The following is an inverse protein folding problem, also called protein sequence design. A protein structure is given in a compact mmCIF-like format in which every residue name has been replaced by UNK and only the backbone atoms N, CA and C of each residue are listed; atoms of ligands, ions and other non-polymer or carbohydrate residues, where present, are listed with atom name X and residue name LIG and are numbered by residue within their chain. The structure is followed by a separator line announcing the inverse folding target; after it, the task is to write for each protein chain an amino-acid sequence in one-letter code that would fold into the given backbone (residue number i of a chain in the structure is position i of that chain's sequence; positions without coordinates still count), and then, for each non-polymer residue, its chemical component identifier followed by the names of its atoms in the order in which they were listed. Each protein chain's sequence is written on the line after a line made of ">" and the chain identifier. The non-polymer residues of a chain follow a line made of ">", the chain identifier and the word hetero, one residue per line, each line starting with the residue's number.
data_IF_934896495895
#
_entry.id   IF_934896495895
#
_cell.length_a   1.000
_cell.length_b   1.000
_cell.length_c   1.000
_cell.angle_alpha   90.00
_cell.angle_beta   90.00
_cell.angle_gamma   90.00
#
_symmetry.space_group_name_H-M   'P 1'
#
loop_
_entity.id
_entity.type
_entity.pdbx_description
1 polymer ?
#
# COMPACT_ATOMS: atom_id res chain seq x y z
N UNK A 1 -9.28 12.80 13.60
CA UNK A 1 -9.54 11.45 13.89
C UNK A 1 -9.38 10.86 15.11
N UNK A 2 -9.51 10.63 15.74
CA UNK A 2 -9.61 10.26 17.29
C UNK A 2 -8.51 9.35 17.44
N UNK A 3 -7.83 9.73 18.45
CA UNK A 3 -6.42 9.02 18.99
C UNK A 3 -6.99 7.28 19.30
N UNK A 4 -7.79 7.44 19.73
CA UNK A 4 -8.41 5.89 20.19
C UNK A 4 -9.14 4.82 19.04
N UNK A 5 -9.63 5.53 18.01
CA UNK A 5 -10.07 5.09 16.96
C UNK A 5 -8.56 4.18 16.15
N UNK A 6 -7.84 5.34 16.12
CA UNK A 6 -6.76 5.07 15.48
C UNK A 6 -5.82 3.55 15.95
N UNK A 7 -5.86 3.84 17.37
CA UNK A 7 -5.21 2.65 17.99
C UNK A 7 -6.00 1.24 18.02
N UNK A 8 -6.86 1.74 17.71
CA UNK A 8 -8.29 0.47 18.32
C UNK A 8 -7.96 -0.30 16.86
N UNK A 9 -8.37 0.50 15.59
CA UNK A 9 -8.52 -0.09 14.22
C UNK A 9 -6.96 -0.71 14.01
N UNK A 10 -5.68 0.24 14.34
CA UNK A 10 -4.31 -0.37 13.71
C UNK A 10 -4.01 -1.67 15.01
N UNK A 11 -5.04 -1.38 16.30
CA UNK A 11 -4.71 -2.98 16.95
C UNK A 11 -5.14 -3.92 16.03
N UNK A 12 -6.61 -3.89 15.84
CA UNK A 12 -7.40 -5.15 14.68
C UNK A 12 -6.42 -5.52 13.57
N UNK A 13 -6.05 -4.46 12.79
CA UNK A 13 -5.26 -4.83 11.71
C UNK A 13 -3.93 -5.48 11.64
N UNK A 14 -3.30 -5.34 12.84
CA UNK A 14 -2.10 -5.58 13.05
C UNK A 14 -2.67 -7.36 13.86
N UNK A 15 -3.70 -7.80 14.32
CA UNK A 15 -3.84 -8.79 14.85
C UNK A 15 -4.31 -9.69 13.67
N UNK A 16 -5.30 -8.95 12.69
CA UNK A 16 -5.61 -9.53 11.35
C UNK A 16 -4.93 -9.99 10.71
N UNK A 17 -3.68 -9.26 10.40
CA UNK A 17 -2.64 -9.91 9.55
C UNK A 17 -1.47 -10.23 10.34
N UNK A 18 -1.85 -11.13 11.53
CA UNK A 18 -0.89 -12.07 12.04
C UNK A 18 -0.69 -13.58 11.58
N UNK A 19 0.11 -14.25 11.97
CA UNK A 19 0.00 -15.76 11.54
C UNK A 19 -1.16 -16.21 12.99
N UNK A 20 -1.29 -15.42 14.37
CA UNK A 20 -1.97 -15.84 15.61
C UNK A 20 -3.80 -15.95 14.10
N UNK A 21 -3.98 -15.43 13.79
CA UNK A 21 -5.24 -14.97 13.83
C UNK A 21 -5.55 -15.71 12.83
N UNK A 22 -4.57 -16.22 11.54
CA UNK A 22 -4.85 -17.32 10.90
C UNK A 22 -5.00 -18.29 11.73
N UNK A 23 -4.30 -18.62 12.32
CA UNK A 23 -4.54 -20.23 12.87
C UNK A 23 -6.04 -19.85 14.11
N UNK A 24 -6.32 -19.19 14.26
CA UNK A 24 -7.59 -18.48 14.91
C UNK A 24 -8.65 -19.01 14.25
N UNK A 25 -8.65 -18.65 13.06
CA UNK A 25 -9.38 -18.20 11.69
C UNK A 25 -10.07 -19.83 11.76
N UNK A 26 -8.60 -20.40 11.06
CA UNK A 26 -8.43 -22.21 11.00
C UNK A 26 -9.50 -22.99 11.90
N UNK A 27 -8.72 -22.34 12.65
CA UNK A 27 -9.60 -23.47 14.46
C UNK A 27 -11.20 -23.01 14.45
N UNK A 28 -11.89 -21.80 13.94
CA UNK A 28 -12.88 -21.81 14.29
C UNK A 28 -13.83 -22.61 12.95
N UNK A 29 -12.79 -22.51 11.87
CA UNK A 29 -13.58 -23.32 10.51
C UNK A 29 -13.44 -24.66 10.83
N UNK A 30 -12.71 -25.42 11.44
CA UNK A 30 -12.40 -27.24 12.16
C UNK A 30 -13.61 -27.46 13.29
N UNK A 31 -13.74 -25.87 14.12
CA UNK A 31 -14.63 -26.34 14.86
C UNK A 31 -16.46 -26.34 13.68
N UNK A 32 -16.67 -25.58 13.63
CA UNK A 32 -17.67 -25.32 12.50
C UNK A 32 -17.74 -26.85 12.24
N UNK A 33 -17.03 -27.02 11.28
CA UNK A 33 -16.54 -28.60 10.16
C UNK A 33 -17.44 -29.39 11.32
N UNK A 34 -16.17 -29.91 12.09
CA UNK A 34 -16.89 -30.99 13.24
C UNK A 34 -18.08 -31.34 14.25
N UNK A 35 -18.83 -29.64 14.02
CA UNK A 35 -19.83 -29.33 15.02
C UNK A 35 -21.07 -29.93 14.13
N UNK A 36 -20.83 -29.54 12.51
CA UNK A 36 -21.82 -29.67 11.30
C UNK A 36 -22.52 -30.50 11.53
N UNK A 37 -21.90 -32.13 11.26
CA UNK A 37 -22.72 -33.41 11.60
C UNK A 37 -23.61 -33.60 12.71
N UNK A 38 -22.90 -32.58 13.43
CA UNK A 38 -24.61 -32.91 14.91
C UNK A 38 -25.81 -31.94 14.50
N UNK A 39 -25.52 -30.78 13.64
CA UNK A 39 -26.42 -30.34 13.58
C UNK A 39 -27.13 -30.62 12.04
N UNK A 40 -26.87 -31.40 11.87
CA UNK A 40 -27.02 -32.07 10.27
C UNK A 40 -26.44 -31.31 8.59
N UNK A 41 -25.75 -30.44 8.68
CA UNK A 41 -25.54 -29.46 7.94
C UNK A 41 -26.90 -28.28 7.78
N UNK A 42 -27.53 -27.88 8.47
CA UNK A 42 -29.02 -27.38 8.35
C UNK A 42 -28.68 -25.58 7.84
N UNK A 43 -29.68 -25.01 6.79
CA UNK A 43 -29.75 -24.19 6.51
C UNK A 43 -29.55 -23.14 6.89
N UNK A 44 -29.59 -23.08 9.06
CA UNK A 44 -29.07 -21.93 9.25
C UNK A 44 -27.81 -22.20 10.35
N UNK A 45 -26.81 -23.43 10.04
CA UNK A 45 -25.69 -23.83 10.55
C UNK A 45 -24.94 -23.12 9.58
N UNK A 46 -25.42 -23.17 8.25
CA UNK A 46 -24.43 -22.84 7.20
C UNK A 46 -24.64 -21.43 6.92
N UNK A 47 -25.76 -20.61 7.36
CA UNK A 47 -26.00 -19.50 7.55
C UNK A 47 -25.29 -18.78 8.08
N UNK A 48 -24.91 -18.74 9.70
CA UNK A 48 -24.18 -18.37 10.58
C UNK A 48 -22.76 -18.07 10.69
N UNK A 49 -21.82 -19.44 9.61
CA UNK A 49 -20.56 -19.05 9.12
C UNK A 49 -20.39 -18.30 7.84
N UNK A 50 -21.58 -17.88 6.49
CA UNK A 50 -21.35 -17.19 5.68
C UNK A 50 -21.79 -15.92 6.24
N UNK A 51 -22.72 -15.56 6.86
CA UNK A 51 -23.09 -14.35 7.25
C UNK A 51 -21.97 -13.66 8.09
N UNK A 52 -21.40 -14.44 9.24
CA UNK A 52 -20.66 -14.05 10.08
C UNK A 52 -18.93 -13.65 8.88
N UNK A 53 -18.60 -14.66 8.06
CA UNK A 53 -17.40 -14.30 7.69
C UNK A 53 -18.37 -13.19 6.86
N UNK A 54 -18.81 -13.04 5.65
CA UNK A 54 -18.93 -11.65 5.58
C UNK A 54 -18.78 -10.58 5.88
N UNK A 55 -19.45 -10.75 6.96
CA UNK A 55 -19.30 -9.21 7.84
C UNK A 55 -17.88 -8.99 8.16
N UNK A 56 -16.84 -10.26 8.91
CA UNK A 56 -15.62 -9.45 9.26
C UNK A 56 -15.33 -9.27 8.10
N UNK A 57 -15.33 -9.65 6.79
CA UNK A 57 -14.85 -9.76 5.51
C UNK A 57 -14.74 -8.43 4.84
N UNK A 58 -16.20 -7.78 4.99
CA UNK A 58 -16.77 -6.24 5.07
C UNK A 58 -15.73 -5.06 6.00
N UNK A 59 -15.76 -5.72 7.31
CA UNK A 59 -15.16 -5.39 8.07
C UNK A 59 -13.64 -5.09 7.98
N UNK A 60 -13.18 -6.30 7.16
CA UNK A 60 -11.43 -6.35 7.23
C UNK A 60 -10.82 -5.61 5.84
N UNK A 61 -12.19 -5.09 4.91
CA UNK A 61 -11.63 -4.60 3.95
C UNK A 61 -11.28 -3.17 3.95
N UNK A 62 -12.41 -2.42 4.73
CA UNK A 62 -11.75 -0.82 5.67
C UNK A 62 -10.70 -1.08 6.38
N UNK A 63 -10.18 -1.82 7.25
CA UNK A 63 -9.20 -2.10 7.77
C UNK A 63 -7.73 -2.27 7.53
N UNK A 64 -7.82 -3.66 6.27
CA UNK A 64 -6.64 -3.15 4.80
C UNK A 64 -6.56 -1.62 4.55
N UNK A 65 -7.92 -1.24 3.92
CA UNK A 65 -7.43 -0.09 3.67
C UNK A 65 -7.17 0.91 4.50
N UNK A 66 -7.49 1.30 5.29
CA UNK A 66 -7.06 2.25 6.43
C UNK A 66 -5.57 1.94 6.68
N UNK A 67 -5.12 0.96 6.76
CA UNK A 67 -3.90 0.41 7.12
C UNK A 67 -3.13 0.78 5.78
N UNK A 68 -3.37 -0.14 4.67
CA UNK A 68 -2.71 0.57 3.52
C UNK A 68 -2.61 2.07 3.11
N UNK A 69 -3.70 2.91 2.96
CA UNK A 69 -3.41 4.14 3.08
C UNK A 69 -2.55 5.08 3.88
N UNK A 70 -2.28 4.73 4.91
CA UNK A 70 -1.53 5.41 6.00
C UNK A 70 -0.16 4.73 5.34
N UNK A 71 0.18 3.36 5.12
CA UNK A 71 1.22 3.17 4.78
C UNK A 71 2.13 3.43 3.78
N UNK A 72 1.34 3.95 2.63
CA UNK A 72 1.16 4.24 1.35
C UNK A 72 1.77 5.70 1.55
N UNK A 73 0.59 6.78 2.34
CA UNK A 73 1.02 8.11 2.70
C UNK A 73 2.64 8.45 3.31
N UNK A 74 2.89 7.19 4.51
CA UNK A 74 4.39 7.19 4.68
C UNK A 74 5.38 6.45 3.81
N UNK A 75 4.79 6.12 2.70
CA UNK A 75 6.23 5.52 1.72
C UNK A 75 6.20 6.78 1.07
N UNK A 76 4.80 7.07 0.54
CA UNK A 76 5.11 8.49 -0.22
C UNK A 76 6.04 9.98 0.40
N UNK A 77 5.80 9.84 1.52
CA UNK A 77 6.43 11.08 2.36
C UNK A 77 8.01 10.74 2.79
N UNK A 78 8.41 9.30 2.49
CA UNK A 78 9.93 8.96 2.40
C UNK A 78 10.46 8.92 1.20
N UNK A 79 10.07 8.53 -0.20
CA UNK A 79 10.34 9.10 -0.95
C UNK A 79 10.90 10.47 -1.68
N UNK A 80 9.76 11.12 -1.33
CA UNK A 80 10.00 12.44 -1.15
C UNK A 80 11.19 13.15 -0.40
N UNK A 81 11.07 12.96 0.59
CA UNK A 81 12.35 12.40 1.27
C UNK A 81 13.70 12.62 0.59
N UNK A 82 13.74 11.43 0.08
CA UNK A 82 15.01 10.75 -0.72
C UNK A 82 15.08 11.65 -2.10
N UNK A 83 13.73 12.09 -2.93
CA UNK A 83 14.11 12.95 -3.90
C UNK A 83 14.22 14.25 -3.56
N UNK A 84 14.47 14.77 -2.74
CA UNK A 84 15.00 16.11 -2.07
C UNK A 84 16.32 16.11 -1.76
N UNK A 85 17.03 14.99 -1.45
CA UNK A 85 18.07 14.95 -0.89
C UNK A 85 19.04 14.29 -1.86
N UNK A 86 18.49 14.42 -3.25
CA UNK A 86 19.51 14.35 -4.71
C UNK A 86 19.61 15.66 -5.47
N UNK A 87 20.82 15.34 -5.61
CA UNK A 87 20.70 17.35 -6.25
C UNK A 87 20.31 17.23 -7.67
N UNK A 88 20.52 16.12 -8.56
CA UNK A 88 19.65 15.91 -10.06
C UNK A 88 18.35 15.32 -10.02
N UNK A 89 17.37 15.43 -8.87
CA UNK A 89 16.01 15.09 -8.86
C UNK A 89 15.32 15.82 -9.29
N UNK A 90 13.97 15.91 -10.16
CA UNK A 90 13.33 16.94 -10.65
C UNK A 90 12.44 16.76 -9.11
N UNK A 91 12.25 17.68 -9.03
CA UNK A 91 11.08 18.76 -7.87
C UNK A 91 9.87 18.33 -8.05
N UNK A 92 9.55 18.28 -9.04
CA UNK A 92 8.03 18.23 -9.91
C UNK A 92 7.49 16.81 -9.69
N UNK A 93 8.49 15.89 -8.90
CA UNK A 93 7.64 14.44 -9.04
C UNK A 93 7.61 14.60 -7.06
N UNK A 94 7.51 15.50 -6.26
CA UNK A 94 7.25 15.53 -5.21
C UNK A 94 6.16 15.85 -4.65
N UNK A 95 5.09 15.66 -3.91
CA UNK A 95 4.27 15.47 -3.89
C UNK A 95 3.11 15.09 -4.88
N UNK A 96 3.41 14.18 -6.13
CA UNK A 96 2.66 13.66 -7.16
C UNK A 96 1.61 13.33 -7.32
N UNK A 97 1.28 12.56 -5.52
CA UNK A 97 0.04 11.90 -5.58
C UNK A 97 -1.28 13.00 -5.14
N UNK A 98 -0.97 14.36 -5.10
CA UNK A 98 -1.80 15.31 -5.09
C UNK A 98 -2.33 15.72 -6.41
N UNK A 99 -1.92 15.48 -7.82
CA UNK A 99 -2.16 15.65 -8.60
C UNK A 99 -3.54 15.07 -9.15
N UNK A 100 -4.24 15.43 -10.74
CA UNK A 100 -5.03 14.41 -11.08
C UNK A 100 -4.41 13.63 -11.93
N UNK A 101 -4.74 12.51 -12.21
CA UNK A 101 -5.15 11.16 -12.89
C UNK A 101 -4.19 12.13 -14.13
N UNK A 102 -4.97 13.16 -14.88
CA UNK A 102 -4.45 13.61 -16.06
C UNK A 102 -3.01 14.28 -16.09
N UNK A 103 -2.77 15.09 -15.08
CA UNK A 103 -1.85 15.85 -14.93
C UNK A 103 -0.34 14.48 -14.47
N UNK A 104 -0.63 14.23 -13.94
CA UNK A 104 0.17 12.72 -13.68
C UNK A 104 0.97 12.24 -14.89
N UNK A 105 -0.36 11.51 -15.58
CA UNK A 105 0.09 11.07 -16.61
C UNK A 105 0.84 11.96 -17.77
N UNK A 106 0.98 13.07 -17.83
CA UNK A 106 1.43 14.23 -18.51
C UNK A 106 2.77 14.42 -18.21
N UNK A 107 3.09 14.29 -16.81
CA UNK A 107 4.06 14.10 -15.92
C UNK A 107 5.24 12.80 -16.43
N UNK A 108 4.52 11.86 -16.42
CA UNK A 108 4.70 10.11 -16.73
C UNK A 108 4.82 9.93 -18.73
N UNK A 109 4.55 10.64 -19.16
CA UNK A 109 5.11 11.06 -20.74
C UNK A 109 6.00 11.32 -21.09
N UNK A 110 6.36 13.29 -20.73
CA UNK A 110 7.55 13.61 -20.43
C UNK A 110 8.73 12.61 -20.12
N UNK A 111 8.28 11.76 -19.04
CA UNK A 111 9.65 11.16 -18.45
C UNK A 111 9.97 10.01 -19.62
N UNK A 112 8.60 9.22 -19.91
CA UNK A 112 9.05 8.21 -21.05
C UNK A 112 9.89 8.63 -22.58
N UNK A 113 9.23 9.88 -22.64
CA UNK A 113 10.06 10.91 -23.81
C UNK A 113 11.20 10.97 -23.26
N UNK A 114 11.98 11.75 -22.29
CA UNK A 114 13.17 12.18 -21.80
C UNK A 114 13.91 10.80 -21.83
N UNK A 115 13.37 9.57 -21.38
CA UNK A 115 14.04 8.40 -20.98
C UNK A 115 14.44 7.23 -22.23
N UNK A 116 13.31 7.62 -23.12
CA UNK A 116 13.42 6.73 -24.38
C UNK A 116 14.96 6.74 -25.06
N UNK A 117 15.24 5.75 -25.91
CA UNK A 117 15.87 5.11 -26.86
C UNK A 117 16.65 6.31 -27.52
N UNK A 118 16.27 7.48 -27.53
CA UNK A 118 16.65 8.31 -28.88
C UNK A 118 17.28 9.72 -27.46
N UNK A 119 16.91 10.10 -26.31
CA UNK A 119 17.15 11.17 -25.99
C UNK A 119 18.60 10.60 -24.26
N UNK A 120 19.38 10.14 -25.12
CA UNK A 120 20.38 9.60 -24.47
C UNK A 120 21.56 11.03 -24.35
N UNK A 121 21.17 11.83 -23.01
CA UNK A 121 21.60 13.44 -23.10
C UNK A 121 22.90 13.37 -22.92
N UNK A 122 24.14 13.93 -23.92
CA UNK A 122 25.77 13.55 -23.76
C UNK A 122 25.91 14.46 -22.50
N UNK A 123 26.82 13.37 -21.79
CA UNK A 123 26.93 14.10 -20.32
C UNK A 123 27.26 15.68 -20.16
N UNK A 124 26.64 16.24 -19.52
CA UNK A 124 27.14 17.80 -19.65
C UNK A 124 28.57 18.15 -19.58
N UNK A 125 28.82 18.88 -20.54
CA UNK A 125 30.48 19.15 -20.79
C UNK A 125 30.79 19.98 -19.46
N UNK A 126 30.12 21.00 -18.56
CA UNK A 126 30.24 21.27 -17.17
C UNK A 126 31.14 20.02 -16.57
N UNK A 127 30.34 18.90 -16.16
CA UNK A 127 31.03 17.77 -15.31
C UNK A 127 32.70 17.55 -15.78
N UNK A 128 32.71 17.29 -17.30
CA UNK A 128 34.35 17.28 -18.21
C UNK A 128 34.96 18.21 -17.46
N UNK A 129 34.49 19.55 -17.62
CA UNK A 129 35.23 20.89 -17.63
C UNK A 129 35.94 20.66 -15.97
N UNK A 130 34.62 20.13 -14.78
CA UNK A 130 35.40 19.80 -13.86
C UNK A 130 36.15 19.22 -13.21
N UNK A 131 36.52 18.27 -13.98
CA UNK A 131 37.38 17.33 -13.76
C UNK A 131 38.36 17.11 -14.04
N UNK A 132 38.89 18.35 -14.96
CA UNK A 132 40.24 18.90 -16.32
C UNK A 132 40.68 19.75 -15.47
N UNK A 133 39.67 20.72 -14.27
CA UNK A 133 40.25 21.88 -13.19
C UNK A 133 40.57 21.55 -12.46
N UNK A 134 40.63 20.25 -12.20
CA UNK A 134 40.90 19.43 -10.68
C UNK A 134 42.28 18.76 -10.53
N UNK A 135 42.89 19.00 -11.98
CA UNK A 135 44.68 18.78 -11.85
C UNK A 135 45.51 19.60 -12.04
#
# INVERSE_FOLDING_TARGET
>A
MNKFFTRFAGSIASFAGSPVAFVTALGAVLVWAMTGPLFGFSEVWQLVINTGTTIVTFLMIFLVQNSQNRDSAAMEAKLDELLRAVEQARADFIGIEHLTDGEIEKIRARLEKDTGPGNQKPPSQDAVGRLLSRR
#
